data_IF_888190361194
#
_entry.id   IF_888190361194
#
_cell.length_a   1.000
_cell.length_b   1.000
_cell.length_c   1.000
_cell.angle_alpha   90.00
_cell.angle_beta   90.00
_cell.angle_gamma   90.00
#
_symmetry.space_group_name_H-M   'P 1'
#
loop_
_entity.id
_entity.type
_entity.pdbx_description
1 polymer ?
#
# COMPACT_ATOMS: atom_id res chain seq x y z
N UNK A 1 -16.26 -31.27 5.96
CA UNK A 1 -15.45 -31.11 4.80
C UNK A 1 -14.49 -30.06 5.22
N UNK A 2 -13.20 -30.35 5.40
CA UNK A 2 -11.82 -29.85 5.20
C UNK A 2 -11.73 -28.83 4.18
N UNK A 3 -12.27 -27.76 4.45
CA UNK A 3 -12.05 -26.29 2.90
C UNK A 3 -10.72 -26.25 3.01
N UNK A 4 -10.22 -26.80 1.35
CA UNK A 4 -8.87 -26.71 1.52
C UNK A 4 -7.99 -24.61 1.49
N UNK A 5 -7.01 -24.37 2.30
CA UNK A 5 -6.71 -23.13 2.67
C UNK A 5 -5.95 -22.74 1.55
N UNK A 6 -5.85 -22.92 0.29
CA UNK A 6 -4.90 -22.90 -0.67
C UNK A 6 -5.10 -21.42 -1.25
N UNK A 7 -6.19 -20.64 -0.65
CA UNK A 7 -6.00 -19.17 -0.94
C UNK A 7 -4.88 -18.55 -0.50
N UNK A 8 -3.96 -18.68 -0.83
CA UNK A 8 -2.44 -17.53 -0.49
C UNK A 8 -2.93 -16.59 -1.38
N UNK A 9 -2.70 -15.87 -0.35
CA UNK A 9 -2.25 -14.14 -1.19
C UNK A 9 -1.28 -14.25 -1.44
N UNK A 10 -0.24 -14.10 -2.89
CA UNK A 10 0.99 -13.72 -2.94
C UNK A 10 1.05 -12.29 -3.56
N UNK A 11 1.45 -11.71 -2.36
CA UNK A 11 1.79 -10.47 -2.20
C UNK A 11 2.75 -9.90 -3.53
N UNK A 12 3.49 -10.99 -3.63
CA UNK A 12 4.98 -10.52 -4.67
C UNK A 12 4.25 -10.71 -6.18
N UNK A 13 2.92 -11.26 -6.69
CA UNK A 13 2.30 -11.77 -8.18
C UNK A 13 1.50 -9.96 -8.00
N UNK A 14 0.67 -10.01 -6.61
CA UNK A 14 0.30 -8.75 -6.68
C UNK A 14 0.29 -7.31 -7.03
N UNK A 15 1.69 -7.59 -6.17
CA UNK A 15 2.64 -5.88 -6.18
C UNK A 15 2.93 -5.67 -7.31
N UNK A 16 3.48 -7.01 -8.33
CA UNK A 16 4.01 -7.19 -9.68
C UNK A 16 3.21 -7.05 -10.76
N UNK A 17 1.97 -7.42 -10.50
CA UNK A 17 0.92 -7.66 -12.01
C UNK A 17 -0.40 -6.78 -11.48
N UNK A 18 -0.69 -6.34 -10.35
CA UNK A 18 -1.87 -5.83 -9.86
C UNK A 18 -2.13 -4.28 -9.29
N UNK A 19 -1.14 -4.54 -8.61
CA UNK A 19 -0.98 -3.33 -7.77
C UNK A 19 -0.65 -1.63 -8.76
N UNK A 20 0.73 -2.41 -9.70
CA UNK A 20 0.61 -0.76 -10.24
C UNK A 20 -0.62 -0.31 -11.24
N UNK A 21 -1.55 -0.94 -11.10
CA UNK A 21 -3.02 0.20 -11.38
C UNK A 21 -3.12 0.52 -10.66
N UNK A 22 -2.82 0.88 -9.45
CA UNK A 22 -2.94 1.73 -8.31
C UNK A 22 -2.50 3.42 -8.05
N UNK A 23 -1.25 3.35 -8.99
CA UNK A 23 -0.30 4.19 -8.99
C UNK A 23 -0.63 5.49 -9.27
N UNK A 24 -1.44 5.42 -10.28
CA UNK A 24 -2.64 7.12 -10.54
C UNK A 24 -3.35 7.24 -9.32
N UNK A 25 -4.00 6.75 -8.35
CA UNK A 25 -4.54 7.10 -7.50
C UNK A 25 -3.84 7.43 -6.47
N UNK A 26 -2.55 6.74 -6.24
CA UNK A 26 -1.53 7.24 -5.20
C UNK A 26 -1.08 8.74 -5.35
N UNK A 27 -0.74 8.82 -6.44
CA UNK A 27 -0.20 10.27 -6.88
C UNK A 27 -1.31 11.05 -6.63
N UNK A 28 -2.79 10.99 -6.57
CA UNK A 28 -3.22 11.98 -6.25
C UNK A 28 -3.51 11.81 -5.09
N UNK A 29 -3.27 10.58 -4.26
CA UNK A 29 -3.23 11.01 -2.38
C UNK A 29 -2.21 11.95 -2.48
N UNK A 30 -0.83 11.25 -2.58
CA UNK A 30 0.75 12.31 -2.60
C UNK A 30 0.13 13.45 -2.28
N UNK A 31 -0.55 14.23 -3.74
CA UNK A 31 -0.42 15.12 -4.07
C UNK A 31 -1.37 16.00 -2.68
N UNK A 32 -1.90 15.77 -1.80
CA UNK A 32 -2.82 16.01 -0.78
C UNK A 32 -2.25 15.79 0.27
N UNK A 33 -0.88 15.04 0.70
CA UNK A 33 -0.53 14.65 1.92
C UNK A 33 0.42 16.30 1.99
N UNK A 34 0.69 17.17 3.09
CA UNK A 34 1.31 18.01 3.28
C UNK A 34 2.95 17.48 3.58
N UNK A 35 4.01 17.95 3.51
CA UNK A 35 5.32 18.06 3.82
C UNK A 35 5.14 17.63 5.51
N UNK A 36 6.44 16.58 6.05
CA UNK A 36 6.70 16.27 7.53
C UNK A 36 5.28 15.65 7.97
N UNK A 37 4.36 15.42 7.44
CA UNK A 37 2.97 14.29 7.94
C UNK A 37 3.44 13.10 8.44
N UNK A 38 2.44 12.81 9.65
CA UNK A 38 2.43 11.57 9.80
C UNK A 38 1.35 10.80 9.52
N UNK A 39 1.44 9.74 9.27
CA UNK A 39 0.39 8.88 8.22
C UNK A 39 0.20 7.54 8.95
N UNK A 40 -1.51 6.91 8.84
CA UNK A 40 -1.33 5.52 9.05
C UNK A 40 -2.40 5.06 7.86
N UNK A 41 -1.60 3.66 7.13
CA UNK A 41 -2.12 3.50 6.62
C UNK A 41 -3.29 1.67 6.62
N UNK A 42 -4.47 1.60 6.76
CA UNK A 42 -5.11 0.17 6.88
C UNK A 42 -5.51 -0.09 5.48
N UNK A 43 -4.52 -1.80 5.42
CA UNK A 43 -5.34 -2.58 4.70
C UNK A 43 -3.99 -2.07 3.34
N UNK A 44 -2.61 -1.81 4.25
CA UNK A 44 -1.84 -1.37 3.13
C UNK A 44 -0.74 -2.32 2.32
N UNK A 45 -1.20 -3.39 2.43
CA UNK A 45 -1.14 -4.50 1.58
C UNK A 45 0.21 -4.97 1.42
N UNK A 46 0.49 -4.85 -0.10
CA UNK A 46 1.99 -4.66 0.10
C UNK A 46 3.25 -3.84 0.58
N UNK A 47 2.72 -2.52 0.80
CA UNK A 47 2.96 -1.58 1.14
C UNK A 47 3.60 -0.44 -0.04
N UNK A 48 3.12 -0.56 -1.17
CA UNK A 48 2.95 -0.10 -2.30
C UNK A 48 3.20 1.68 -1.85
N UNK A 49 1.97 2.16 -1.54
CA UNK A 49 1.94 3.73 -1.64
C UNK A 49 2.74 3.81 -0.35
N UNK A 50 3.60 3.29 0.86
CA UNK A 50 4.46 3.88 1.66
C UNK A 50 5.54 4.46 1.17
N UNK A 51 5.99 3.37 0.03
CA UNK A 51 6.92 3.55 -1.12
C UNK A 51 6.73 5.05 -2.13
N UNK A 52 6.06 5.13 -2.21
CA UNK A 52 5.24 6.79 -3.64
C UNK A 52 5.37 7.97 -2.56
N UNK A 53 5.04 8.00 -0.80
CA UNK A 53 5.12 8.70 -0.53
C UNK A 53 6.20 9.44 1.00
N UNK A 54 7.03 8.57 0.38
CA UNK A 54 7.76 8.17 1.51
C UNK A 54 8.62 9.96 1.61
N UNK A 55 9.00 10.58 0.53
CA UNK A 55 9.67 12.07 0.95
C UNK A 55 8.53 12.79 1.30
N UNK A 56 7.32 12.52 1.55
CA UNK A 56 6.24 13.58 2.00
C UNK A 56 6.14 13.52 3.71
N UNK A 57 6.35 12.18 4.12
CA UNK A 57 6.26 11.69 5.79
C UNK A 57 7.07 12.02 6.27
N UNK A 58 6.91 12.21 7.84
CA UNK A 58 7.91 11.89 8.63
C UNK A 58 7.72 10.48 9.28
N UNK A 59 6.81 10.19 9.45
CA UNK A 59 6.65 8.43 9.87
C UNK A 59 4.79 8.00 9.24
N UNK A 60 5.49 6.85 9.15
CA UNK A 60 3.90 6.25 8.11
C UNK A 60 4.05 4.91 9.11
N UNK A 61 2.91 4.62 9.59
CA UNK A 61 2.62 3.30 9.88
C UNK A 61 1.35 2.81 8.69
N UNK A 62 1.89 1.63 8.53
CA UNK A 62 0.97 0.62 7.69
C UNK A 62 0.59 -0.53 8.61
N UNK A 63 -1.20 -0.93 8.12
CA UNK A 63 -1.37 -2.12 9.37
C UNK A 63 -2.30 -2.81 8.12
N UNK A 64 -2.02 -4.21 7.94
CA UNK A 64 -3.02 -5.26 7.55
C UNK A 64 -2.90 -6.97 7.59
#
# INVERSE_FOLDING_TARGET
MIKNKNHWYDGLFYDYLIAPNQDKSFQHIKNIIEPDSSLIDIGCGTGRLAFQIADKCSRFDGID
#
